data_IF_130550544356
#
_entry.id   IF_130550544356
#
_cell.length_a   1.000
_cell.length_b   1.000
_cell.length_c   1.000
_cell.angle_alpha   90.00
_cell.angle_beta   90.00
_cell.angle_gamma   90.00
#
_symmetry.space_group_name_H-M   'P 1'
#
loop_
_entity.id
_entity.type
_entity.pdbx_description
1 polymer ?
#
# COMPACT_ATOMS: atom_id res chain seq x y z
N UNK A 1 36.72 -2.89 -3.17
CA UNK A 1 35.30 -3.31 -3.50
C UNK A 1 34.43 -3.03 -2.33
N UNK A 2 33.86 -2.41 -2.17
CA UNK A 2 32.66 -2.45 -0.55
C UNK A 2 31.92 -4.09 -0.27
N UNK A 3 32.00 -4.15 0.90
CA UNK A 3 31.45 -5.31 1.34
C UNK A 3 29.96 -5.20 1.44
N UNK A 4 29.03 -5.44 0.78
CA UNK A 4 27.63 -5.22 1.86
C UNK A 4 27.15 -6.19 2.44
N UNK A 5 26.85 -6.08 3.57
CA UNK A 5 26.57 -6.85 4.44
C UNK A 5 25.47 -7.60 4.61
N UNK A 6 25.20 -8.83 4.82
CA UNK A 6 24.16 -9.97 4.62
C UNK A 6 22.75 -9.31 5.22
N UNK A 7 22.93 -8.79 6.17
CA UNK A 7 21.46 -8.04 6.32
C UNK A 7 21.11 -6.98 5.67
N UNK A 8 22.14 -6.33 4.58
CA UNK A 8 21.15 -5.69 3.88
C UNK A 8 21.11 -5.81 2.56
N UNK A 9 21.52 -7.02 2.51
CA UNK A 9 21.43 -7.60 1.13
C UNK A 9 19.81 -8.14 1.49
N UNK A 10 19.76 -9.08 2.32
CA UNK A 10 18.02 -9.77 2.60
C UNK A 10 17.06 -8.85 2.89
N UNK A 11 17.55 -7.37 3.26
CA UNK A 11 16.68 -6.59 3.61
C UNK A 11 16.25 -6.28 2.19
N UNK A 12 17.00 -5.54 1.17
CA UNK A 12 16.85 -5.46 -0.36
C UNK A 12 15.96 -6.11 -1.05
N UNK A 13 16.16 -7.84 -1.30
CA UNK A 13 15.68 -8.84 -1.44
C UNK A 13 14.15 -8.73 -0.79
N UNK A 14 13.47 -8.41 0.40
CA UNK A 14 12.60 -8.25 0.77
C UNK A 14 11.52 -7.27 -0.29
N UNK A 15 12.01 -5.57 0.26
CA UNK A 15 11.97 -4.96 -0.52
C UNK A 15 11.42 -5.01 -2.10
N UNK A 16 12.30 -5.21 -2.42
CA UNK A 16 11.93 -5.68 -4.16
C UNK A 16 11.01 -7.03 -4.02
N UNK A 17 10.78 -7.82 -3.33
CA UNK A 17 9.63 -9.04 -3.42
C UNK A 17 8.31 -7.99 -3.64
N UNK A 18 8.50 -7.33 -2.34
CA UNK A 18 7.22 -7.29 -2.08
C UNK A 18 6.61 -5.50 -3.01
N UNK A 19 7.92 -4.94 -3.28
CA UNK A 19 6.70 -3.91 -4.64
C UNK A 19 6.63 -4.66 -5.92
N UNK A 20 7.33 -5.42 -6.05
CA UNK A 20 6.54 -6.56 -7.32
C UNK A 20 5.49 -7.13 -7.18
N UNK A 21 5.14 -7.76 -5.76
CA UNK A 21 3.90 -8.16 -5.71
C UNK A 21 3.10 -7.44 -5.58
N UNK A 22 3.31 -6.07 -5.34
CA UNK A 22 1.97 -4.70 -5.36
C UNK A 22 1.90 -4.29 -6.78
N UNK A 23 2.97 -4.56 -7.73
CA UNK A 23 3.09 -3.67 -9.03
C UNK A 23 2.05 -5.41 -9.54
N UNK A 24 2.33 -6.51 -9.51
CA UNK A 24 1.68 -7.66 -10.10
C UNK A 24 -0.14 -7.32 -9.40
N UNK A 25 0.23 -7.02 -8.33
CA UNK A 25 -1.52 -7.41 -7.66
C UNK A 25 -2.20 -5.73 -8.00
N UNK A 26 -1.73 -4.85 -8.29
CA UNK A 26 -2.65 -3.46 -8.59
C UNK A 26 -2.41 -2.92 -9.78
N UNK A 27 -1.18 -3.00 -10.49
CA UNK A 27 -0.44 -2.59 -12.01
C UNK A 27 -0.80 -3.63 -12.97
N UNK A 28 -0.88 -4.67 -12.72
CA UNK A 28 -0.76 -5.65 -13.33
C UNK A 28 -1.22 -5.34 -15.21
N UNK A 29 -2.31 -5.11 -15.24
CA UNK A 29 -2.89 -4.65 -16.40
C UNK A 29 -2.52 -3.46 -16.81
N UNK A 30 -2.36 -2.17 -16.24
CA UNK A 30 -1.95 -0.78 -16.76
C UNK A 30 -0.84 -1.10 -17.26
N UNK A 31 0.65 -1.40 -17.02
CA UNK A 31 1.96 -2.02 -16.75
C UNK A 31 1.54 -2.54 -18.25
N UNK A 32 1.03 -3.95 -18.34
CA UNK A 32 1.01 -4.53 -19.93
C UNK A 32 0.29 -3.90 -20.53
N UNK A 33 -0.57 -2.79 -20.20
CA UNK A 33 -1.37 -2.07 -21.84
C UNK A 33 -0.61 -1.41 -22.24
N UNK A 34 0.43 -0.61 -20.75
CA UNK A 34 1.41 0.83 -21.28
C UNK A 34 2.67 0.49 -21.99
N UNK A 35 2.84 -1.03 -21.43
CA UNK A 35 4.28 -1.42 -21.93
C UNK A 35 4.39 -2.62 -23.07
N UNK A 36 3.28 -3.20 -23.12
CA UNK A 36 3.14 -4.53 -23.99
C UNK A 36 4.06 -5.98 -23.06
N UNK A 37 4.27 -5.97 -21.69
CA UNK A 37 5.16 -6.61 -20.49
C UNK A 37 3.97 -6.91 -20.08
N UNK A 38 4.24 -8.41 -19.33
CA UNK A 38 4.03 -8.38 -18.01
C UNK A 38 5.01 -8.09 -16.97
N UNK A 39 4.02 -7.15 -15.96
CA UNK A 39 5.45 -7.36 -14.70
C UNK A 39 5.67 -8.64 -14.06
N UNK A 40 6.61 -9.02 -13.74
CA UNK A 40 7.22 -9.93 -12.89
C UNK A 40 8.36 -9.75 -12.23
N UNK A 41 8.82 -10.15 -10.79
CA UNK A 41 9.70 -10.08 -9.98
C UNK A 41 11.03 -10.56 -10.95
N UNK A 42 12.06 -9.40 -10.61
CA UNK A 42 13.06 -9.88 -11.08
C UNK A 42 14.16 -11.05 -10.28
N UNK A 43 13.87 -11.23 -9.37
CA UNK A 43 14.52 -12.24 -8.52
C UNK A 43 14.39 -13.40 -8.87
N UNK A 44 15.27 -14.15 -8.53
CA UNK A 44 15.23 -15.84 -9.20
C UNK A 44 15.22 -16.35 -8.03
N UNK A 45 14.90 -17.65 -7.61
CA UNK A 45 14.59 -18.27 -6.72
C UNK A 45 15.59 -18.68 -5.79
N UNK A 46 16.68 -18.22 -6.31
CA UNK A 46 18.07 -18.16 -5.23
C UNK A 46 18.07 -17.27 -4.02
N UNK A 47 17.52 -15.54 -4.99
CA UNK A 47 17.92 -14.84 -4.22
C UNK A 47 16.29 -14.16 -3.28
N UNK A 48 15.35 -14.89 -3.87
CA UNK A 48 14.00 -14.66 -3.50
C UNK A 48 14.00 -15.01 -1.69
N UNK A 49 13.68 -13.91 -0.82
CA UNK A 49 13.55 -14.51 0.65
C UNK A 49 12.65 -15.55 0.77
N UNK A 50 12.89 -16.27 1.70
CA UNK A 50 12.14 -17.52 1.91
C UNK A 50 11.63 -17.35 3.09
N UNK A 51 10.23 -18.00 3.43
CA UNK A 51 9.72 -17.53 5.09
C UNK A 51 9.02 -16.47 5.16
N UNK A 52 8.66 -15.71 4.20
CA UNK A 52 7.86 -14.41 4.19
C UNK A 52 6.36 -14.75 4.49
N UNK A 53 6.73 -14.38 5.86
CA UNK A 53 5.09 -14.59 7.16
C UNK A 53 4.44 -14.28 6.60
N UNK A 54 3.30 -15.09 5.53
CA UNK A 54 2.45 -14.43 4.85
C UNK A 54 1.53 -13.20 5.45
N UNK A 55 1.52 -12.23 6.04
CA UNK A 55 1.21 -11.10 6.26
C UNK A 55 0.55 -10.68 4.87
N UNK A 56 -0.44 -10.79 4.89
CA UNK A 56 -1.54 -10.83 3.01
C UNK A 56 -1.14 -9.35 2.84
N UNK A 57 -0.38 -9.25 1.93
CA UNK A 57 -0.17 -8.15 1.22
C UNK A 57 -0.94 -6.83 1.50
N UNK A 58 -0.92 -6.29 2.21
CA UNK A 58 -1.85 -5.23 2.26
C UNK A 58 -1.67 -3.55 1.48
N UNK A 59 -2.90 -4.01 0.39
CA UNK A 59 -2.89 -3.47 -0.84
C UNK A 59 -3.54 -1.39 0.08
N UNK A 60 -3.16 -0.46 -0.11
CA UNK A 60 -3.80 0.58 0.30
C UNK A 60 -4.51 0.86 -0.84
N UNK A 61 -6.08 1.40 0.11
CA UNK A 61 -7.24 1.50 -1.13
C UNK A 61 -6.29 2.95 -2.03
N UNK A 62 -7.22 3.23 -3.23
CA UNK A 62 -7.18 4.18 -3.86
C UNK A 62 -7.28 5.72 -3.26
N UNK A 63 -6.65 6.30 -3.85
CA UNK A 63 -6.83 8.20 -3.85
C UNK A 63 -8.74 7.99 -3.71
N UNK A 64 -9.00 7.72 -4.76
CA UNK A 64 -10.78 7.36 -4.86
C UNK A 64 -11.91 7.03 -4.01
N UNK A 65 -11.37 6.24 -3.37
CA UNK A 65 -11.77 4.87 -2.42
C UNK A 65 -11.76 6.01 -1.34
N UNK A 66 -10.81 5.99 -0.97
CA UNK A 66 -10.03 7.40 0.19
C UNK A 66 -11.31 8.56 0.13
N UNK A 67 -11.44 9.22 -0.89
CA UNK A 67 -11.69 10.29 -1.10
C UNK A 67 -13.61 9.92 -0.73
N UNK A 68 -13.81 9.11 -1.27
CA UNK A 68 -15.39 8.24 -1.52
C UNK A 68 -15.69 7.94 0.35
N UNK A 69 -14.87 7.54 0.52
CA UNK A 69 -14.81 7.57 2.06
C UNK A 69 -15.20 8.60 2.98
N UNK A 70 -14.20 9.52 3.03
CA UNK A 70 -14.43 10.78 3.67
C UNK A 70 -15.13 11.66 3.40
N UNK A 71 -15.65 12.03 2.04
CA UNK A 71 -16.76 12.67 1.91
C UNK A 71 -18.05 12.21 2.20
N UNK A 72 -18.47 11.08 1.87
CA UNK A 72 -19.62 10.23 2.73
C UNK A 72 -19.57 10.22 4.46
N UNK A 73 -18.94 10.31 4.72
CA UNK A 73 -18.68 10.25 6.32
C UNK A 73 -18.99 11.79 6.24
N UNK A 74 -18.50 12.88 5.81
CA UNK A 74 -18.86 14.38 6.19
C UNK A 74 -20.26 14.54 5.48
N UNK A 75 -20.92 13.97 4.72
CA UNK A 75 -22.09 13.98 4.77
C UNK A 75 -22.70 13.34 5.31
N UNK A 76 -22.78 12.12 5.87
CA UNK A 76 -23.29 11.47 7.05
C UNK A 76 -23.58 12.20 8.92
N UNK A 77 -22.44 13.63 8.86
CA UNK A 77 -22.72 14.27 10.33
C UNK A 77 -23.79 15.40 9.92
N UNK A 78 -24.04 15.81 9.30
CA UNK A 78 -25.21 16.74 8.75
C UNK A 78 -26.11 17.03 10.05
N UNK A 79 -26.99 16.01 10.08
CA UNK A 79 -27.75 15.60 11.04
C UNK A 79 -27.96 15.02 12.20
N UNK A 80 -26.74 14.82 12.67
CA UNK A 80 -26.72 14.09 13.70
C UNK A 80 -26.14 14.81 15.08
N UNK A 81 -27.19 14.77 16.26
CA UNK A 81 -27.56 15.07 17.81
C UNK A 81 -25.93 14.84 18.20
N UNK A 82 -24.85 14.31 17.84
CA UNK A 82 -23.76 14.41 18.55
C UNK A 82 -22.92 14.68 17.68
N UNK A 83 -22.48 15.91 16.66
CA UNK A 83 -22.03 16.13 16.04
C UNK A 83 -20.21 16.10 16.37
N UNK A 84 -20.32 16.90 17.24
CA UNK A 84 -18.78 17.31 18.04
C UNK A 84 -17.82 16.04 18.24
N UNK A 85 -18.03 15.40 19.11
CA UNK A 85 -17.32 14.12 18.97
C UNK A 85 -17.18 13.56 17.65
N UNK A 86 -17.78 13.13 16.91
CA UNK A 86 -17.82 12.79 15.46
C UNK A 86 -17.03 13.66 14.42
N UNK A 87 -17.28 14.37 14.46
CA UNK A 87 -16.63 15.28 13.63
C UNK A 87 -15.36 15.89 14.21
N UNK A 88 -14.91 15.63 15.63
CA UNK A 88 -13.35 15.19 15.75
C UNK A 88 -12.84 14.09 15.16
N UNK A 89 -13.50 12.40 15.21
CA UNK A 89 -12.97 11.69 15.04
C UNK A 89 -12.87 11.72 13.53
N UNK A 90 -13.58 12.09 12.63
CA UNK A 90 -13.83 12.60 11.26
C UNK A 90 -12.20 13.14 10.96
N UNK A 91 -11.90 14.34 11.41
CA UNK A 91 -10.68 14.59 11.17
C UNK A 91 -8.94 13.85 11.72
N UNK A 92 -9.06 13.53 12.67
CA UNK A 92 -8.04 12.85 13.60
C UNK A 92 -8.15 11.39 12.17
N UNK A 93 -9.18 11.01 11.47
CA UNK A 93 -8.66 9.94 10.88
C UNK A 93 -8.39 10.39 9.39
N UNK A 94 -8.56 11.71 9.01
CA UNK A 94 -8.08 12.14 7.57
C UNK A 94 -7.22 12.52 7.69
N UNK A 95 -6.15 13.34 9.20
CA UNK A 95 -5.07 13.48 9.42
C UNK A 95 -3.75 12.08 9.90
N UNK A 96 -4.57 11.48 9.89
CA UNK A 96 -4.11 10.07 9.82
C UNK A 96 -3.83 9.61 8.22
N UNK A 97 -4.63 9.49 7.75
CA UNK A 97 -5.03 8.68 6.59
C UNK A 97 -4.12 9.67 5.45
N UNK A 98 -3.97 11.02 5.74
CA UNK A 98 -2.83 12.05 4.90
C UNK A 98 -1.62 11.55 4.98
N UNK A 99 -0.82 11.11 6.53
CA UNK A 99 0.42 10.71 6.71
C UNK A 99 0.52 9.52 6.94
N UNK A 100 -0.49 8.55 6.76
CA UNK A 100 -0.25 6.96 6.58
C UNK A 100 0.36 6.26 7.50
N UNK A 101 -0.35 6.79 8.92
CA UNK A 101 -0.69 6.44 10.19
C UNK A 101 -1.90 5.36 10.32
#
# INVERSE_FOLDING_TARGET
>A
MSSVQPAARLARASALSLHFELLELRHKVELHTMTGRVVECPLDEVNRPRGNKHAKLRIPPLESEVRTLFTGWAQSQVDRRKHAPTARNHTAARLMADVGL
#
